data_IF_743649792314
#
_entry.id   IF_743649792314
#
_cell.length_a   1.000
_cell.length_b   1.000
_cell.length_c   1.000
_cell.angle_alpha   90.00
_cell.angle_beta   90.00
_cell.angle_gamma   90.00
#
_symmetry.space_group_name_H-M   'P 1'
#
loop_
_entity.id
_entity.type
_entity.pdbx_description
1 polymer ?
#
# COMPACT_ATOMS: atom_id res chain seq x y z
N UNK A 1 -19.68 20.58 -24.43
CA UNK A 1 -18.76 20.25 -22.88
C UNK A 1 -18.35 21.41 -22.04
N UNK A 2 -19.02 20.23 -20.93
CA UNK A 2 -19.53 21.19 -20.05
C UNK A 2 -18.08 22.15 -18.68
N UNK A 3 -18.71 23.48 -18.67
CA UNK A 3 -17.54 24.30 -17.84
C UNK A 3 -17.33 23.66 -16.53
N UNK A 4 -17.79 22.47 -15.89
CA UNK A 4 -17.26 21.78 -14.93
C UNK A 4 -15.53 21.01 -15.07
N UNK A 5 -14.92 20.89 -16.55
CA UNK A 5 -14.07 20.67 -17.02
C UNK A 5 -13.40 21.01 -16.76
N UNK A 6 -12.92 22.31 -17.41
CA UNK A 6 -12.32 23.57 -17.12
C UNK A 6 -12.22 24.10 -15.97
N UNK A 7 -13.07 24.03 -15.09
CA UNK A 7 -12.51 24.44 -13.69
C UNK A 7 -11.85 23.28 -12.95
N UNK A 8 -12.28 22.20 -13.14
CA UNK A 8 -11.13 20.76 -12.59
C UNK A 8 -9.92 21.07 -13.28
N UNK A 9 -9.70 20.99 -14.63
CA UNK A 9 -8.18 21.11 -15.22
C UNK A 9 -7.75 22.74 -14.32
N UNK A 10 -8.64 24.14 -14.39
CA UNK A 10 -7.98 24.97 -13.63
C UNK A 10 -6.82 24.83 -12.35
N UNK A 11 -7.83 24.08 -11.73
CA UNK A 11 -7.79 23.60 -10.31
C UNK A 11 -6.77 23.19 -10.25
N UNK A 12 -6.52 21.80 -11.00
CA UNK A 12 -5.19 20.87 -11.26
C UNK A 12 -3.96 21.50 -11.11
N UNK A 13 -4.30 22.45 -12.61
CA UNK A 13 -2.92 23.49 -12.73
C UNK A 13 -2.73 24.20 -11.98
N UNK A 14 -4.04 24.85 -11.27
CA UNK A 14 -3.10 25.15 -9.80
C UNK A 14 -2.61 25.02 -8.61
N UNK A 15 -2.77 23.73 -8.45
CA UNK A 15 -2.77 22.79 -7.41
C UNK A 15 -0.87 22.66 -7.64
N UNK A 16 -0.17 22.80 -9.39
CA UNK A 16 1.03 22.34 -9.75
C UNK A 16 1.87 23.44 -10.11
N UNK A 17 1.54 24.47 -9.71
CA UNK A 17 1.62 25.91 -10.21
C UNK A 17 2.71 26.38 -8.69
N UNK A 18 2.74 26.19 -7.39
CA UNK A 18 3.56 26.71 -6.39
C UNK A 18 4.92 26.08 -6.73
N UNK A 19 5.58 26.19 -7.38
CA UNK A 19 7.27 25.39 -7.39
C UNK A 19 7.53 27.46 -6.73
N UNK A 20 7.18 28.10 -5.58
CA UNK A 20 8.26 28.98 -4.88
C UNK A 20 9.17 29.06 -4.96
N UNK A 21 9.77 30.31 -5.88
CA UNK A 21 11.40 30.46 -6.29
C UNK A 21 11.27 31.91 -4.88
N UNK A 22 11.41 31.53 -3.73
CA UNK A 22 11.44 32.34 -2.84
C UNK A 22 13.04 33.09 -3.24
N UNK A 23 12.37 34.06 -3.96
CA UNK A 23 13.64 35.42 -3.70
C UNK A 23 13.36 36.43 -2.33
N UNK A 24 13.96 35.60 -1.14
CA UNK A 24 14.64 36.52 -0.34
C UNK A 24 15.67 37.82 -0.60
N UNK A 25 14.92 39.20 -0.90
CA UNK A 25 15.45 40.41 -1.00
C UNK A 25 16.11 40.39 0.57
N UNK A 26 17.44 40.44 0.99
CA UNK A 26 18.50 40.36 2.36
C UNK A 26 18.52 41.82 1.83
N UNK A 27 17.92 42.94 3.34
CA UNK A 27 18.77 43.72 3.82
C UNK A 27 18.80 43.47 5.24
N UNK A 28 19.49 42.86 5.99
CA UNK A 28 20.06 42.95 7.25
C UNK A 28 21.12 42.08 7.48
N UNK A 29 21.87 43.40 8.50
CA UNK A 29 23.34 42.90 9.09
C UNK A 29 24.18 41.86 8.43
N UNK A 30 25.66 42.82 8.34
CA UNK A 30 26.50 42.23 8.14
C UNK A 30 27.53 41.49 9.31
N UNK A 31 27.15 40.10 9.50
CA UNK A 31 27.51 39.23 10.99
C UNK A 31 28.29 38.47 9.68
N UNK A 32 29.49 38.26 9.85
CA UNK A 32 30.57 37.24 8.99
C UNK A 32 30.09 36.53 8.94
N UNK A 33 29.57 36.08 8.29
CA UNK A 33 28.98 34.61 7.71
C UNK A 33 29.91 33.32 7.33
N UNK A 34 30.14 33.04 8.45
CA UNK A 34 31.02 31.81 8.61
C UNK A 34 30.44 30.74 7.60
N UNK A 35 31.51 30.51 6.55
CA UNK A 35 30.89 29.45 5.65
C UNK A 35 30.81 28.25 6.14
N UNK A 36 30.08 27.25 5.76
CA UNK A 36 29.67 25.82 6.09
C UNK A 36 30.42 24.98 6.33
N UNK A 37 31.51 25.14 5.27
CA UNK A 37 32.94 24.57 5.69
C UNK A 37 33.58 24.98 7.46
N UNK A 38 33.58 26.28 7.47
CA UNK A 38 34.24 26.65 8.87
C UNK A 38 33.22 26.25 9.68
N UNK A 39 31.97 26.18 9.67
CA UNK A 39 31.30 25.81 11.25
C UNK A 39 32.26 24.28 11.35
N UNK A 40 31.43 23.42 10.03
CA UNK A 40 32.28 21.96 10.00
C UNK A 40 33.55 21.88 10.68
N UNK A 41 34.60 22.77 9.96
CA UNK A 41 35.95 22.38 10.71
C UNK A 41 35.77 22.46 11.96
N UNK A 42 34.88 23.72 13.04
CA UNK A 42 35.06 23.95 14.06
C UNK A 42 34.44 23.21 14.73
N UNK A 43 33.36 22.61 14.51
CA UNK A 43 32.66 21.49 15.25
C UNK A 43 33.22 20.48 15.12
N UNK A 44 34.28 20.12 14.31
CA UNK A 44 35.17 18.52 14.14
C UNK A 44 36.06 18.65 15.57
N UNK A 45 36.35 19.98 15.17
CA UNK A 45 37.54 20.61 16.35
C UNK A 45 36.93 20.67 17.70
N UNK A 46 35.63 20.50 18.07
CA UNK A 46 35.06 20.61 19.29
C UNK A 46 34.97 21.93 19.88
N UNK A 47 34.32 22.74 18.72
CA UNK A 47 33.85 23.97 19.13
C UNK A 47 31.90 24.13 20.13
N UNK A 48 32.24 24.71 21.28
CA UNK A 48 30.61 24.61 21.40
C UNK A 48 30.35 26.07 21.49
N UNK A 49 28.71 25.70 21.35
CA UNK A 49 28.01 27.23 21.41
C UNK A 49 26.68 27.28 22.53
N UNK A 50 25.85 27.89 22.36
CA UNK A 50 24.69 28.24 23.08
C UNK A 50 23.39 28.13 22.14
N UNK A 51 22.22 27.65 22.35
CA UNK A 51 21.34 27.63 22.08
C UNK A 51 19.93 27.65 22.80
N UNK A 52 19.21 28.37 21.93
CA UNK A 52 17.82 28.55 22.68
C UNK A 52 16.56 27.82 22.91
N UNK A 53 17.07 26.49 22.03
CA UNK A 53 16.57 25.62 21.59
C UNK A 53 16.21 24.39 22.97
N UNK A 54 15.06 24.18 23.09
CA UNK A 54 14.89 23.35 24.21
C UNK A 54 14.55 21.83 23.43
N UNK A 55 15.13 21.31 22.53
CA UNK A 55 14.94 20.40 21.95
C UNK A 55 15.44 19.32 22.49
N UNK A 56 15.20 17.59 22.58
CA UNK A 56 15.85 17.13 23.17
C UNK A 56 17.70 16.79 22.57
N UNK A 57 17.57 17.52 21.18
CA UNK A 57 18.94 17.28 20.58
C UNK A 57 19.48 18.52 20.40
N UNK A 58 19.52 19.64 21.06
CA UNK A 58 19.77 20.96 20.85
C UNK A 58 21.16 21.05 21.04
N UNK A 59 21.40 20.20 21.81
CA UNK A 59 23.82 20.54 22.02
C UNK A 59 23.94 19.58 20.86
N UNK A 60 23.35 18.77 20.00
CA UNK A 60 23.94 17.73 19.11
C UNK A 60 24.07 18.90 17.68
N UNK A 61 25.28 19.58 17.80
CA UNK A 61 25.57 20.00 15.93
C UNK A 61 25.58 19.23 14.85
N UNK A 62 26.33 17.68 15.29
CA UNK A 62 26.23 16.72 14.02
C UNK A 62 25.67 15.33 14.78
N UNK A 63 24.21 15.99 13.94
CA UNK A 63 23.76 14.85 13.54
C UNK A 63 24.45 12.90 13.26
N UNK A 64 24.79 12.42 14.41
CA UNK A 64 25.35 11.03 14.43
C UNK A 64 24.01 9.96 13.48
N UNK A 65 24.45 9.28 13.02
CA UNK A 65 23.55 7.91 12.17
C UNK A 65 23.15 7.08 13.47
N UNK A 66 22.20 7.29 13.94
CA UNK A 66 22.18 5.90 14.93
C UNK A 66 21.95 4.73 14.35
N UNK A 67 23.03 4.35 14.50
CA UNK A 67 23.26 2.72 14.00
C UNK A 67 22.00 1.99 14.04
N UNK A 68 21.46 1.98 15.25
CA UNK A 68 20.30 0.81 15.56
C UNK A 68 19.13 0.94 14.43
N UNK A 69 19.34 1.78 13.84
CA UNK A 69 18.05 2.42 12.84
C UNK A 69 19.07 1.91 11.57
N UNK A 70 19.96 2.12 11.06
CA UNK A 70 20.25 1.41 9.90
C UNK A 70 20.67 0.23 10.13
N UNK A 71 20.99 -0.41 11.03
CA UNK A 71 20.94 -2.22 11.08
C UNK A 71 19.78 -2.93 10.91
N UNK A 72 18.41 -2.11 11.77
CA UNK A 72 16.87 -2.51 11.77
C UNK A 72 16.66 -2.22 9.97
N UNK A 73 17.25 -1.09 9.54
CA UNK A 73 16.80 -0.87 7.68
C UNK A 73 17.83 -1.94 7.26
N UNK A 74 19.10 -2.15 7.22
CA UNK A 74 19.56 -3.49 6.47
C UNK A 74 19.33 -4.96 6.76
N UNK A 75 19.61 -5.17 8.30
CA UNK A 75 19.37 -6.41 8.40
C UNK A 75 17.74 -7.40 8.26
N UNK A 76 17.03 -6.49 8.82
CA UNK A 76 15.74 -6.76 8.56
C UNK A 76 14.77 -5.91 8.01
N UNK A 77 14.46 -4.96 7.80
CA UNK A 77 13.09 -4.38 6.99
C UNK A 77 13.46 -4.25 5.89
N UNK A 78 14.55 -4.46 5.19
CA UNK A 78 15.19 -4.44 3.39
C UNK A 78 15.38 -5.79 3.12
N UNK A 79 15.59 -7.08 3.94
CA UNK A 79 15.04 -8.21 3.49
C UNK A 79 14.21 -8.59 3.52
N UNK A 80 13.00 -8.18 4.91
CA UNK A 80 11.64 -8.62 5.15
C UNK A 80 10.53 -8.29 3.58
N UNK A 81 10.94 -6.65 3.58
CA UNK A 81 10.41 -6.22 2.10
C UNK A 81 10.10 -6.74 0.56
N UNK A 82 11.95 -7.35 0.55
CA UNK A 82 12.32 -8.31 -0.22
C UNK A 82 11.56 -9.89 -0.58
N UNK A 83 11.65 -10.48 0.58
CA UNK A 83 10.78 -11.54 1.28
C UNK A 83 9.41 -11.31 0.85
N UNK A 84 8.70 -10.41 1.62
CA UNK A 84 7.22 -10.09 1.50
C UNK A 84 6.98 -10.04 0.18
N UNK A 85 7.91 -9.33 -1.07
CA UNK A 85 7.57 -9.15 -2.29
C UNK A 85 7.51 -10.72 -2.97
N UNK A 86 8.85 -11.06 -3.36
CA UNK A 86 9.52 -12.17 -4.12
C UNK A 86 9.36 -13.60 -3.24
N UNK A 87 9.29 -13.59 -1.89
CA UNK A 87 9.29 -15.03 -1.34
C UNK A 87 7.44 -15.44 -1.57
N UNK A 88 6.72 -14.34 -0.93
CA UNK A 88 5.33 -14.36 -1.65
C UNK A 88 4.89 -14.83 -2.73
N UNK A 89 5.48 -14.61 -3.82
CA UNK A 89 5.04 -14.88 -5.26
C UNK A 89 5.58 -16.47 -5.38
N UNK A 90 7.27 -16.47 -4.90
CA UNK A 90 7.58 -17.98 -4.89
C UNK A 90 6.49 -19.14 -3.84
N UNK A 91 6.28 -18.46 -2.73
CA UNK A 91 5.27 -19.35 -1.62
C UNK A 91 3.86 -19.71 -2.70
N UNK A 92 3.45 -18.60 -3.42
CA UNK A 92 1.59 -19.01 -3.91
C UNK A 92 2.28 -19.90 -5.70
N UNK A 93 3.37 -19.94 -6.31
CA UNK A 93 3.83 -20.77 -7.44
C UNK A 93 3.69 -21.93 -6.85
N UNK A 94 4.42 -22.14 -5.54
CA UNK A 94 4.42 -23.51 -4.91
C UNK A 94 3.50 -24.40 -4.58
N UNK A 95 2.17 -23.17 -3.83
CA UNK A 95 1.07 -23.39 -3.43
C UNK A 95 -0.39 -24.33 -4.63
N UNK A 96 0.16 -23.37 -5.87
CA UNK A 96 -0.66 -23.66 -7.08
C UNK A 96 0.45 -25.15 -7.91
N UNK A 97 1.57 -25.33 -7.64
CA UNK A 97 1.77 -26.69 -8.05
C UNK A 97 1.37 -27.91 -7.28
N UNK A 98 1.01 -27.55 -6.58
CA UNK A 98 0.81 -28.57 -4.99
C UNK A 98 -0.80 -29.06 -5.10
N UNK A 99 -1.89 -27.52 -4.98
CA UNK A 99 -2.88 -27.58 -5.00
C UNK A 99 -3.90 -27.26 -6.26
N UNK A 100 -3.14 -26.88 -6.96
CA UNK A 100 -3.87 -26.78 -8.27
C UNK A 100 -4.61 -24.95 -7.74
N UNK A 101 -5.57 -24.74 -9.12
CA UNK A 101 -6.09 -23.38 -8.61
C UNK A 101 -8.10 -23.65 -8.46
N UNK A 102 -8.67 -23.21 -7.91
CA UNK A 102 -9.92 -23.00 -7.36
C UNK A 102 -10.71 -22.95 -8.96
N UNK A 103 -11.17 -23.96 -9.26
CA UNK A 103 -11.98 -24.56 -10.33
C UNK A 103 -13.44 -24.28 -10.20
N UNK A 104 -14.12 -23.35 -11.08
CA UNK A 104 -15.49 -24.16 -11.35
C UNK A 104 -16.08 -25.34 -11.70
N UNK A 105 -16.49 -25.87 -10.48
CA UNK A 105 -16.94 -27.46 -10.38
C UNK A 105 -18.28 -27.44 -12.18
N UNK A 106 -18.80 -26.76 -12.21
CA UNK A 106 -19.62 -26.72 -13.27
C UNK A 106 -19.47 -26.18 -14.35
N UNK A 107 -18.39 -25.47 -13.85
CA UNK A 107 -17.90 -24.66 -15.34
C UNK A 107 -18.21 -23.03 -15.32
N UNK A 108 -18.10 -22.39 -16.44
CA UNK A 108 -18.72 -21.06 -16.31
C UNK A 108 -20.75 -21.00 -17.00
N UNK A 109 -21.68 -20.72 -16.53
CA UNK A 109 -22.88 -20.84 -16.52
C UNK A 109 -22.94 -19.90 -17.89
N UNK A 110 -22.29 -18.58 -17.85
CA UNK A 110 -22.58 -17.67 -18.62
C UNK A 110 -23.43 -16.89 -18.53
N UNK A 111 -24.33 -17.00 -17.28
CA UNK A 111 -25.03 -15.59 -17.02
C UNK A 111 -24.47 -14.74 -16.11
N UNK A 112 -24.48 -13.42 -16.11
CA UNK A 112 -23.13 -12.59 -15.44
C UNK A 112 -24.49 -12.08 -14.27
N UNK A 113 -24.26 -12.02 -12.75
CA UNK A 113 -24.60 -11.93 -11.81
C UNK A 113 -24.07 -10.03 -11.58
N UNK A 114 -24.78 -9.37 -10.97
CA UNK A 114 -23.61 -7.91 -10.65
C UNK A 114 -23.30 -8.23 -9.15
N UNK A 115 -22.29 -7.50 -9.09
CA UNK A 115 -21.58 -8.00 -7.82
C UNK A 115 -21.47 -6.73 -7.32
N UNK A 116 -20.59 -5.34 -8.30
CA UNK A 116 -20.09 -4.53 -7.83
C UNK A 116 -20.38 -3.40 -8.88
N UNK A 117 -20.89 -2.17 -8.32
CA UNK A 117 -21.32 -0.64 -9.07
C UNK A 117 -19.97 -0.75 -9.79
N UNK A 118 -19.96 -0.18 -11.03
CA UNK A 118 -18.49 0.87 -11.80
C UNK A 118 -17.97 1.92 -11.27
N UNK A 119 -18.59 2.37 -9.75
CA UNK A 119 -18.32 3.22 -8.90
C UNK A 119 -17.10 2.84 -7.95
N UNK A 120 -18.08 1.38 -7.61
CA UNK A 120 -16.83 0.67 -6.44
C UNK A 120 -16.04 0.34 -7.30
N UNK A 121 -15.51 -0.36 -8.34
CA UNK A 121 -14.88 -0.64 -9.43
C UNK A 121 -13.63 0.07 -9.66
N UNK A 122 -14.32 1.81 -10.03
CA UNK A 122 -13.28 2.52 -10.21
C UNK A 122 -12.72 3.21 -8.74
N UNK A 123 -13.13 2.85 -7.42
CA UNK A 123 -12.78 3.32 -6.32
C UNK A 123 -11.31 2.31 -6.60
N UNK A 124 -11.91 0.93 -6.66
CA UNK A 124 -10.53 -0.09 -6.18
C UNK A 124 -9.30 0.64 -6.88
N UNK A 125 -9.44 0.54 -8.39
CA UNK A 125 -8.61 1.04 -9.31
C UNK A 125 -7.66 2.34 -9.19
N UNK A 126 -8.31 3.25 -8.36
CA UNK A 126 -7.72 4.52 -7.75
C UNK A 126 -6.67 3.83 -6.62
N UNK A 127 -7.35 2.88 -5.75
CA UNK A 127 -6.21 2.80 -4.73
C UNK A 127 -5.27 1.60 -5.46
N UNK A 128 -5.87 0.85 -6.17
CA UNK A 128 -4.71 -0.42 -6.42
C UNK A 128 -4.10 -0.15 -7.41
N UNK A 129 -3.96 0.82 -8.22
CA UNK A 129 -2.85 1.39 -9.24
C UNK A 129 -1.74 2.19 -8.50
N UNK A 130 -2.29 2.94 -7.60
CA UNK A 130 -1.21 3.60 -6.80
C UNK A 130 -0.62 2.88 -5.89
N UNK A 131 -1.62 1.82 -5.25
CA UNK A 131 -1.09 0.89 -4.31
C UNK A 131 0.95 -0.27 -5.01
N UNK A 132 0.12 -0.70 -5.92
CA UNK A 132 1.11 -0.96 -6.90
C UNK A 132 2.51 -0.19 -7.12
N UNK A 133 2.61 0.79 -7.49
CA UNK A 133 3.27 1.87 -7.40
C UNK A 133 4.27 2.54 -6.52
N UNK A 134 3.41 2.75 -5.43
CA UNK A 134 3.98 2.61 -4.07
C UNK A 134 4.88 1.42 -3.54
N UNK A 135 4.44 0.09 -3.69
CA UNK A 135 5.08 -0.90 -3.30
C UNK A 135 6.17 -1.01 -4.17
N UNK A 136 6.24 -1.26 -5.70
CA UNK A 136 7.91 -0.84 -6.43
C UNK A 136 8.73 0.12 -5.88
N UNK A 137 8.34 1.25 -5.63
CA UNK A 137 9.21 2.86 -5.42
C UNK A 137 9.50 2.29 -4.01
N UNK A 138 8.51 2.07 -2.95
CA UNK A 138 8.85 1.31 -1.60
C UNK A 138 10.27 0.70 -1.61
N UNK A 139 9.97 -0.13 -2.36
CA UNK A 139 11.10 -1.72 -2.22
C UNK A 139 12.17 -1.01 -2.97
N UNK A 140 12.36 0.30 -4.02
CA UNK A 140 13.60 0.72 -4.26
C UNK A 140 14.05 1.65 -3.53
N UNK A 141 13.02 2.52 -2.31
CA UNK A 141 13.63 3.58 -1.58
C UNK A 141 14.13 2.83 -0.04
N UNK A 142 13.70 1.31 0.13
CA UNK A 142 13.35 1.07 1.53
C UNK A 142 15.01 -0.23 1.25
N UNK A 143 14.78 -0.74 0.15
CA UNK A 143 15.78 -2.22 0.13
C UNK A 143 16.66 -1.75 -1.12
N UNK A 144 16.81 -1.01 -1.89
CA UNK A 144 17.74 -0.93 -3.36
C UNK A 144 18.70 -0.86 -3.38
N UNK A 145 19.27 0.10 -1.92
CA UNK A 145 20.96 0.26 -1.66
C UNK A 145 21.31 -1.14 -1.50
N UNK A 146 20.76 -2.43 -0.31
CA UNK A 146 21.45 -3.45 -0.53
C UNK A 146 21.17 -4.20 -1.85
N UNK A 147 20.07 -4.14 -2.38
CA UNK A 147 20.04 -5.45 -3.14
C UNK A 147 19.88 -5.37 -4.38
N UNK A 148 19.80 -3.90 -4.91
CA UNK A 148 20.11 -3.24 -6.25
C UNK A 148 20.86 -2.70 -6.94
N UNK A 149 21.20 -1.49 -6.23
CA UNK A 149 22.42 -0.40 -6.38
C UNK A 149 23.85 -1.46 -6.66
N UNK A 150 24.47 -2.50 -5.71
CA UNK A 150 25.29 -3.56 -6.09
C UNK A 150 25.88 -3.90 -7.75
N UNK A 151 24.26 -4.08 -8.24
CA UNK A 151 24.29 -4.29 -9.62
C UNK A 151 24.02 -3.42 -10.68
N UNK A 152 24.28 -2.29 -10.53
CA UNK A 152 23.66 -0.88 -11.33
C UNK A 152 25.08 -0.12 -11.04
N UNK A 153 25.08 0.56 -12.29
CA UNK A 153 26.25 2.01 -12.50
C UNK A 153 25.60 3.28 -11.92
N UNK A 154 26.67 4.33 -10.73
CA UNK A 154 26.20 5.36 -10.40
C UNK A 154 25.09 5.88 -10.61
N UNK A 155 24.98 6.34 -11.92
CA UNK A 155 24.04 7.34 -13.14
C UNK A 155 22.59 6.65 -13.55
N UNK A 156 22.81 5.30 -13.62
CA UNK A 156 21.86 4.18 -13.09
C UNK A 156 20.74 4.19 -11.88
N UNK A 157 21.36 3.96 -11.13
CA UNK A 157 21.18 3.94 -9.97
C UNK A 157 20.22 5.50 -9.30
N UNK A 158 20.68 6.26 -9.49
CA UNK A 158 20.54 7.68 -9.52
C UNK A 158 19.40 8.36 -9.93
N UNK A 159 19.50 7.88 -10.99
CA UNK A 159 18.00 7.97 -11.97
C UNK A 159 16.55 7.07 -11.35
N UNK A 160 16.95 6.07 -11.27
CA UNK A 160 16.26 5.20 -10.21
C UNK A 160 15.73 5.53 -8.92
N UNK A 161 16.55 6.02 -8.33
CA UNK A 161 16.48 6.42 -6.74
C UNK A 161 15.69 7.75 -7.11
N UNK A 162 15.85 9.07 -7.61
CA UNK A 162 15.06 10.23 -8.49
C UNK A 162 13.88 9.55 -8.72
N UNK A 163 13.25 8.88 -9.53
CA UNK A 163 12.23 8.14 -10.12
C UNK A 163 11.09 7.89 -9.45
N UNK A 164 11.77 7.21 -8.12
CA UNK A 164 11.36 5.95 -7.41
C UNK A 164 10.58 7.26 -6.60
N UNK A 165 11.38 7.77 -5.59
CA UNK A 165 11.02 9.00 -5.09
C UNK A 165 9.96 10.20 -5.64
N UNK A 166 9.83 10.61 -6.79
CA UNK A 166 9.24 11.40 -7.62
C UNK A 166 7.77 10.84 -7.47
N UNK A 167 7.71 9.30 -7.66
CA UNK A 167 6.59 8.48 -8.19
C UNK A 167 5.87 8.34 -6.89
N UNK A 168 6.90 8.03 -5.93
CA UNK A 168 6.55 7.49 -4.23
C UNK A 168 5.73 8.44 -3.90
N UNK A 169 6.01 9.88 -3.65
CA UNK A 169 5.49 10.89 -2.87
C UNK A 169 4.20 11.51 -3.90
N UNK A 170 4.24 11.33 -5.25
CA UNK A 170 3.09 11.47 -6.08
C UNK A 170 1.43 10.93 -5.89
N UNK A 171 1.99 9.62 -5.70
CA UNK A 171 1.32 8.47 -5.72
C UNK A 171 0.59 8.23 -4.39
N UNK A 172 1.55 8.57 -3.45
CA UNK A 172 0.56 8.60 -2.00
C UNK A 172 -0.53 8.97 -1.84
N UNK A 173 -0.66 9.90 -2.55
CA UNK A 173 -2.11 10.91 -2.29
C UNK A 173 -3.45 10.39 -2.81
N UNK A 174 -3.02 9.79 -4.12
CA UNK A 174 -4.27 8.87 -4.76
C UNK A 174 -4.59 7.78 -4.34
N UNK A 175 -3.65 7.18 -3.61
CA UNK A 175 -3.76 6.06 -2.76
C UNK A 175 -4.15 6.08 -1.53
N UNK A 176 -4.22 7.38 -0.67
CA UNK A 176 -4.59 7.92 0.81
C UNK A 176 -6.21 8.07 0.25
N UNK A 177 -6.58 8.56 -0.55
CA UNK A 177 -7.89 8.91 -1.25
C UNK A 177 -8.92 7.48 -1.56
N UNK A 178 -7.89 6.46 -1.84
CA UNK A 178 -8.39 5.40 -2.29
C UNK A 178 -8.57 4.40 -1.48
N UNK A 179 -8.00 4.77 -0.51
CA UNK A 179 -7.81 3.48 0.92
C UNK A 179 -8.61 4.49 1.75
N UNK A 180 -9.12 5.64 1.89
CA UNK A 180 -10.10 6.08 2.59
C UNK A 180 -11.69 5.80 1.93
N UNK A 181 -11.99 5.82 1.23
CA UNK A 181 -12.86 5.61 0.08
C UNK A 181 -13.51 4.11 0.13
N UNK A 182 -12.21 3.19 0.56
CA UNK A 182 -12.76 1.54 0.23
C UNK A 182 -12.67 1.68 1.67
N UNK A 183 -11.74 1.65 2.85
CA UNK A 183 -12.41 1.51 4.60
C UNK A 183 -13.69 2.02 4.65
N UNK A 184 -14.04 3.04 4.13
CA UNK A 184 -15.49 3.50 4.69
C UNK A 184 -16.65 2.90 3.91
N UNK A 185 -16.44 3.12 2.47
CA UNK A 185 -17.26 2.53 2.00
C UNK A 185 -17.85 1.01 1.74
N UNK A 186 -16.79 0.11 1.81
CA UNK A 186 -16.63 -1.26 2.12
C UNK A 186 -17.14 -1.74 3.27
N UNK A 187 -17.06 -1.17 4.33
CA UNK A 187 -16.25 -2.32 5.83
C UNK A 187 -17.68 -3.09 6.53
N UNK A 188 -19.06 -2.07 5.98
CA UNK A 188 -20.19 -2.61 6.27
C UNK A 188 -20.27 -4.36 5.29
N UNK A 189 -19.51 -4.62 4.11
CA UNK A 189 -19.87 -5.71 3.91
C UNK A 189 -18.80 -6.71 4.18
N UNK A 190 -17.55 -6.47 4.47
CA UNK A 190 -16.35 -7.02 5.40
C UNK A 190 -16.49 -7.29 6.87
N UNK A 191 -17.62 -7.39 7.69
CA UNK A 191 -17.62 -7.20 9.06
C UNK A 191 -17.43 -8.70 9.34
N UNK A 192 -16.90 -9.60 10.40
CA UNK A 192 -16.65 -10.87 10.58
C UNK A 192 -18.41 -11.33 10.78
N UNK A 193 -18.09 -12.70 10.69
CA UNK A 193 -19.50 -13.73 10.57
C UNK A 193 -19.33 -14.82 11.07
N UNK A 194 -20.11 -15.83 11.80
CA UNK A 194 -19.66 -17.10 13.15
C UNK A 194 -19.46 -17.73 11.63
N UNK A 195 -20.17 -18.12 10.17
CA UNK A 195 -19.27 -18.55 9.38
C UNK A 195 -17.94 -18.81 8.95
N UNK A 196 -17.28 -17.73 9.16
CA UNK A 196 -15.64 -16.98 8.56
C UNK A 196 -15.05 -18.08 9.46
N UNK A 197 -15.36 -18.71 10.83
CA UNK A 197 -14.49 -19.58 11.71
C UNK A 197 -14.36 -21.11 10.85
N UNK A 198 -16.07 -21.49 10.34
CA UNK A 198 -15.82 -22.63 9.77
C UNK A 198 -14.43 -22.17 8.33
N UNK A 199 -14.89 -21.37 7.75
CA UNK A 199 -13.68 -21.29 6.69
C UNK A 199 -12.23 -21.06 7.07
N UNK A 200 -11.91 -20.60 7.82
CA UNK A 200 -10.84 -20.90 8.30
C UNK A 200 -10.03 -22.46 8.63
N UNK A 201 -11.14 -22.89 9.61
CA UNK A 201 -10.99 -24.26 9.74
C UNK A 201 -10.11 -24.98 8.23
N UNK A 202 -10.64 -24.96 7.16
CA UNK A 202 -10.88 -25.42 5.75
C UNK A 202 -9.84 -24.99 5.34
N UNK A 203 -9.09 -23.68 5.59
CA UNK A 203 -8.63 -22.65 4.77
C UNK A 203 -8.84 -22.19 3.38
N UNK A 204 -10.07 -21.83 3.62
CA UNK A 204 -10.69 -21.18 2.42
C UNK A 204 -10.86 -22.43 1.33
N UNK A 205 -10.85 -23.88 1.64
CA UNK A 205 -11.26 -24.81 0.40
C UNK A 205 -10.13 -25.01 -0.08
N UNK A 206 -8.43 -24.46 -0.47
CA UNK A 206 -7.88 -24.46 -1.41
C UNK A 206 -6.65 -25.43 -1.32
N UNK A 207 -6.35 -26.06 -0.07
CA UNK A 207 -6.15 -27.26 0.22
C UNK A 207 -6.27 -28.77 -0.18
N UNK A 208 -5.99 -29.31 -1.11
CA UNK A 208 -6.41 -30.04 -2.59
C UNK A 208 -5.66 -31.38 -1.57
N UNK A 209 -5.34 -31.88 -0.83
CA UNK A 209 -5.09 -33.41 -0.13
C UNK A 209 -5.24 -33.08 1.24
N UNK A 210 -5.06 -34.36 1.36
CA UNK A 210 -5.49 -34.88 2.77
C UNK A 210 -7.11 -34.77 3.33
N UNK A 211 -7.56 -34.76 4.67
CA UNK A 211 -8.75 -34.32 5.40
C UNK A 211 -9.83 -33.05 5.10
N UNK A 212 -8.26 -32.21 4.14
CA UNK A 212 -9.32 -30.84 3.55
C UNK A 212 -9.54 -31.07 1.81
N UNK A 213 -9.15 -32.32 1.18
CA UNK A 213 -9.59 -32.16 0.07
C UNK A 213 -10.98 -32.31 -0.29
N UNK A 214 -11.66 -31.37 -1.49
CA UNK A 214 -13.08 -31.25 -1.71
C UNK A 214 -13.95 -30.27 -0.75
N UNK A 215 -13.43 -29.84 0.57
CA UNK A 215 -14.28 -29.44 1.29
C UNK A 215 -14.15 -27.46 0.83
N UNK A 216 -15.16 -27.38 0.69
CA UNK A 216 -15.91 -25.83 0.22
C UNK A 216 -16.41 -25.29 1.77
N UNK A 217 -15.69 -24.06 1.90
CA UNK A 217 -16.68 -23.09 2.86
C UNK A 217 -17.52 -22.74 2.22
N UNK A 218 -19.04 -21.89 3.49
CA UNK A 218 -19.81 -21.49 3.07
C UNK A 218 -19.13 -20.06 2.52
N UNK A 219 -19.68 -18.83 2.14
CA UNK A 219 -18.87 -17.45 2.21
C UNK A 219 -20.55 -16.95 1.99
N UNK A 220 -20.90 -15.51 2.68
CA UNK A 220 -21.09 -14.46 1.80
C UNK A 220 -21.11 -13.24 0.95
N UNK A 221 -21.04 -11.75 1.45
CA UNK A 221 -20.71 -11.11 -0.50
C UNK A 221 -19.19 -10.98 0.03
N UNK A 222 -18.43 -10.75 1.25
CA UNK A 222 -16.71 -11.82 0.50
C UNK A 222 -16.62 -12.53 1.60
N UNK A 223 -15.30 -13.44 1.50
CA UNK A 223 -15.47 -14.48 2.24
C UNK A 223 -14.06 -14.07 3.60
N UNK A 224 -13.55 -14.68 4.27
CA UNK A 224 -12.99 -14.88 5.25
C UNK A 224 -11.44 -14.19 5.05
N UNK A 225 -10.83 -14.73 4.11
CA UNK A 225 -9.89 -14.58 3.55
C UNK A 225 -9.60 -13.26 3.14
N UNK A 226 -10.74 -12.66 2.44
CA UNK A 226 -11.06 -11.47 1.81
C UNK A 226 -11.34 -10.12 2.73
N UNK A 227 -11.98 -10.51 4.01
CA UNK A 227 -11.94 -10.14 5.08
C UNK A 227 -10.76 -9.82 5.67
N UNK A 228 -10.21 -10.89 5.98
CA UNK A 228 -8.92 -10.21 6.81
C UNK A 228 -7.51 -9.54 5.65
N UNK A 229 -8.24 -9.48 4.52
CA UNK A 229 -7.26 -8.60 3.60
C UNK A 229 -7.73 -7.08 3.72
N UNK A 230 -9.24 -7.21 3.81
CA UNK A 230 -9.53 -6.02 3.92
C UNK A 230 -9.22 -4.98 5.49
N UNK A 231 -9.41 -6.23 6.48
CA UNK A 231 -9.21 -5.01 7.89
C UNK A 231 -7.50 -5.14 7.76
N UNK A 232 -6.42 -5.49 7.28
CA UNK A 232 -5.46 -5.34 7.61
C UNK A 232 -5.25 -4.29 6.72
N UNK A 233 -5.49 -4.29 5.49
CA UNK A 233 -5.61 -2.91 4.68
C UNK A 233 -6.19 -2.09 5.06
N UNK A 234 -7.05 -1.59 5.95
CA UNK A 234 -7.94 -1.06 6.26
C UNK A 234 -6.92 -0.35 8.01
N UNK A 235 -6.21 -0.86 8.69
CA UNK A 235 -5.20 -0.99 9.85
C UNK A 235 -4.19 -0.37 9.22
N UNK A 236 -3.05 -1.28 8.49
CA UNK A 236 -1.67 -0.98 8.28
C UNK A 236 -2.28 0.50 7.23
N UNK A 237 -3.04 0.55 6.10
CA UNK A 237 -3.15 1.45 5.29
C UNK A 237 -3.05 2.89 6.22
N UNK A 238 -3.88 2.51 7.05
CA UNK A 238 -4.25 3.81 8.21
C UNK A 238 -2.57 4.35 8.71
N UNK A 239 -1.94 3.45 9.01
CA UNK A 239 -0.49 3.13 9.42
C UNK A 239 0.23 4.18 8.56
N UNK A 240 0.60 3.63 7.40
CA UNK A 240 1.32 3.80 6.56
C UNK A 240 0.83 5.26 5.90
N UNK A 241 -0.33 5.58 5.78
CA UNK A 241 -0.70 6.87 5.36
C UNK A 241 -0.66 8.18 6.36
N UNK A 242 -0.65 7.95 7.57
CA UNK A 242 -0.30 8.46 8.79
C UNK A 242 1.38 9.34 8.86
N UNK A 243 2.33 7.75 9.16
CA UNK A 243 3.59 7.83 8.82
C UNK A 243 3.94 8.53 7.62
N UNK A 244 3.54 8.30 6.65
CA UNK A 244 4.28 8.75 5.25
C UNK A 244 3.50 10.22 5.22
N UNK A 245 2.55 10.92 5.75
CA UNK A 245 2.11 12.09 5.72
C UNK A 245 3.18 13.22 6.62
N UNK A 246 3.54 12.57 7.51
CA UNK A 246 4.74 12.94 8.83
C UNK A 246 6.16 13.10 7.92
N UNK A 247 6.37 11.86 6.64
CA UNK A 247 8.02 11.79 6.79
C UNK A 247 7.80 12.89 5.29
N UNK A 248 6.23 12.85 4.46
CA UNK A 248 6.43 13.95 3.34
C UNK A 248 6.03 14.94 3.13
N UNK A 249 5.49 15.89 4.61
CA UNK A 249 5.67 17.54 5.01
C UNK A 249 6.33 17.65 6.16
N UNK A 250 7.38 17.13 5.98
CA UNK A 250 8.30 17.55 7.54
C UNK A 250 8.19 18.84 8.21
N UNK A 251 8.58 19.82 7.42
CA UNK A 251 8.12 21.15 7.55
C UNK A 251 6.63 21.70 7.84
N UNK A 252 5.49 20.97 7.86
CA UNK A 252 4.17 21.12 7.99
C UNK A 252 3.97 20.79 9.47
N UNK A 253 4.70 19.43 10.17
CA UNK A 253 4.25 18.80 11.31
C UNK A 253 5.30 19.02 12.16
N UNK A 254 6.63 19.30 11.76
CA UNK A 254 7.61 19.71 12.57
C UNK A 254 8.51 18.78 13.68
N UNK A 255 8.37 17.44 13.03
CA UNK A 255 8.48 16.22 14.07
C UNK A 255 9.90 16.22 14.80
N UNK A 256 9.50 15.91 16.32
CA UNK A 256 10.95 15.45 16.85
C UNK A 256 11.56 14.17 15.63
N UNK A 257 12.87 14.60 16.54
CA UNK A 257 14.01 13.40 15.78
C UNK A 257 13.19 11.97 16.15
N UNK A 258 12.77 11.21 17.12
CA UNK A 258 12.21 9.86 17.47
C UNK A 258 11.16 9.74 17.34
N UNK A 259 10.00 10.74 17.14
CA UNK A 259 8.94 10.82 16.15
C UNK A 259 9.05 10.55 14.44
N UNK A 260 9.76 10.94 13.89
CA UNK A 260 10.42 10.54 12.57
C UNK A 260 10.91 8.98 12.35
N UNK A 261 11.79 9.08 13.10
CA UNK A 261 12.09 7.48 12.95
C UNK A 261 11.11 6.55 13.56
N UNK A 262 10.33 6.54 14.10
CA UNK A 262 9.05 5.45 14.85
C UNK A 262 8.36 5.91 13.27
N UNK A 263 7.66 6.77 12.85
CA UNK A 263 7.29 6.78 11.53
C UNK A 263 7.87 6.03 10.59
N UNK A 264 9.61 6.20 9.95
CA UNK A 264 9.98 5.21 9.13
C UNK A 264 10.18 3.82 9.56
N UNK A 265 10.09 3.39 11.18
CA UNK A 265 9.86 2.04 11.40
C UNK A 265 8.83 1.79 10.64
N UNK A 266 7.10 2.33 11.24
CA UNK A 266 6.29 2.07 11.34
C UNK A 266 5.53 1.59 9.55
N UNK A 267 6.11 3.07 8.66
CA UNK A 267 5.72 2.89 7.45
C UNK A 267 6.57 1.92 6.59
N UNK A 268 7.60 1.40 7.23
CA UNK A 268 8.29 0.52 6.53
C UNK A 268 8.18 -0.78 7.05
N UNK A 269 7.40 -1.07 8.45
CA UNK A 269 6.82 -2.61 8.82
C UNK A 269 5.10 -2.27 8.12
N UNK A 270 4.63 -1.61 7.61
CA UNK A 270 2.98 -1.58 7.50
C UNK A 270 3.28 -1.77 5.65
N UNK A 271 4.30 -1.37 5.08
CA UNK A 271 4.43 -1.91 3.81
C UNK A 271 4.94 -2.77 3.87
N UNK A 272 5.67 -3.56 3.68
CA UNK A 272 5.97 -5.45 4.18
C UNK A 272 4.40 -5.61 4.11
N UNK A 273 3.71 -5.69 5.20
CA UNK A 273 2.61 -6.07 5.45
C UNK A 273 1.26 -5.93 3.96
N UNK A 274 1.40 -4.68 4.03
CA UNK A 274 0.45 -4.40 2.60
C UNK A 274 0.99 -5.04 1.55
N UNK A 275 2.36 -4.94 0.95
CA UNK A 275 3.03 -5.93 0.08
C UNK A 275 2.69 -6.78 0.01
N UNK A 276 2.81 -8.05 1.02
CA UNK A 276 2.51 -9.35 1.36
C UNK A 276 1.25 -9.62 0.65
N UNK A 277 0.52 -8.73 1.90
CA UNK A 277 -1.19 -9.59 1.17
C UNK A 277 -1.38 -8.80 -0.06
N UNK A 278 -1.32 -7.74 -0.92
CA UNK A 278 -1.39 -7.50 -2.04
C UNK A 278 -0.93 -8.79 -2.77
N UNK A 279 0.09 -9.03 -3.04
CA UNK A 279 0.67 -10.14 -3.56
C UNK A 279 -0.96 -11.17 -3.69
N UNK A 280 -1.27 -11.70 -2.02
CA UNK A 280 -2.11 -12.37 -1.86
C UNK A 280 -2.92 -12.29 -2.58
N UNK A 281 -3.94 -11.21 -2.24
CA UNK A 281 -5.23 -10.26 -2.98
C UNK A 281 -4.62 -10.42 -4.51
N UNK A 282 -3.72 -10.43 -5.11
CA UNK A 282 -3.56 -10.68 -6.56
C UNK A 282 -3.88 -11.85 -6.98
N UNK A 283 -2.55 -12.56 -6.94
CA UNK A 283 -3.06 -13.98 -7.12
C UNK A 283 -4.21 -14.57 -6.96
N UNK A 284 -4.76 -14.31 -5.99
CA UNK A 284 -6.37 -14.67 -5.22
C UNK A 284 -7.47 -14.25 -6.31
N UNK A 285 -6.89 -13.31 -7.07
CA UNK A 285 -8.24 -12.60 -7.94
C UNK A 285 -7.82 -13.13 -9.37
N UNK A 286 -6.35 -13.21 -9.72
CA UNK A 286 -5.83 -13.24 -11.27
C UNK A 286 -5.73 -15.20 -11.13
N UNK A 287 -5.02 -15.46 -10.89
CA UNK A 287 -4.48 -16.95 -11.07
C UNK A 287 -5.72 -18.12 -9.94
N UNK A 288 -5.55 -17.84 -9.00
CA UNK A 288 -5.96 -18.78 -8.14
C UNK A 288 -7.70 -19.29 -8.33
N UNK A 289 -8.08 -18.08 -8.56
CA UNK A 289 -9.93 -17.90 -8.10
C UNK A 289 -10.46 -17.92 -9.86
N UNK A 290 -10.78 -18.84 -10.61
CA UNK A 290 -11.19 -18.85 -12.20
C UNK A 290 -12.45 -18.06 -12.27
N UNK A 291 -12.58 -16.76 -12.86
CA UNK A 291 -13.52 -16.08 -12.78
C UNK A 291 -13.49 -15.12 -11.73
N UNK A 292 -12.12 -14.43 -10.85
CA UNK A 292 -12.69 -13.53 -10.33
C UNK A 292 -12.05 -12.33 -10.77
N UNK A 293 -11.57 -12.19 -11.50
CA UNK A 293 -10.44 -10.83 -12.30
C UNK A 293 -11.64 -10.06 -12.91
N UNK A 294 -12.81 -10.73 -13.26
CA UNK A 294 -14.35 -10.34 -14.05
C UNK A 294 -14.48 -8.93 -13.24
N UNK A 295 -14.89 -9.65 -12.11
CA UNK A 295 -15.39 -8.80 -11.15
C UNK A 295 -15.19 -7.79 -11.05
N UNK A 296 -13.71 -7.62 -10.97
CA UNK A 296 -12.83 -5.69 -11.35
C UNK A 296 -12.33 -5.21 -12.34
N UNK A 297 -12.89 -5.97 -13.15
CA UNK A 297 -12.76 -5.34 -14.81
C UNK A 297 -14.40 -5.11 -15.07
N UNK A 298 -15.66 -5.35 -14.73
CA UNK A 298 -16.48 -5.58 -15.21
C UNK A 298 -17.68 -4.84 -14.42
N UNK A 299 -17.52 -5.38 -12.91
CA UNK A 299 -18.32 -5.17 -11.71
C UNK A 299 -19.30 -6.81 -11.73
N UNK A 300 -18.99 -7.32 -12.95
CA UNK A 300 -19.57 -8.71 -12.95
C UNK A 300 -19.13 -10.00 -12.72
N UNK A 301 -20.22 -10.49 -12.12
CA UNK A 301 -19.14 -12.37 -11.85
C UNK A 301 -20.04 -13.38 -12.24
N UNK A 302 -19.82 -14.48 -12.74
CA UNK A 302 -20.06 -15.49 -13.26
C UNK A 302 -21.42 -16.03 -11.74
N UNK A 303 -22.61 -16.41 -12.26
CA UNK A 303 -23.68 -17.02 -11.77
C UNK A 303 -23.29 -18.32 -11.01
N UNK A 304 -22.39 -19.44 -11.41
CA UNK A 304 -21.78 -20.60 -11.04
C UNK A 304 -20.37 -20.16 -10.20
N UNK A 305 -20.22 -19.28 -10.14
CA UNK A 305 -18.40 -18.64 -9.69
C UNK A 305 -19.28 -18.17 -7.73
N UNK A 306 -20.66 -17.70 -8.39
CA UNK A 306 -21.31 -16.28 -7.18
C UNK A 306 -21.85 -17.74 -6.58
N UNK A 307 -22.37 -18.91 -6.71
CA UNK A 307 -23.15 -20.07 -6.12
C UNK A 307 -22.18 -21.05 -5.65
N UNK A 308 -20.90 -20.89 -6.07
CA UNK A 308 -19.63 -21.80 -5.40
C UNK A 308 -19.10 -21.04 -4.40
N UNK A 309 -18.71 -20.21 -4.60
CA UNK A 309 -17.40 -19.05 -4.16
C UNK A 309 -17.94 -17.95 -3.13
N UNK A 310 -19.20 -17.79 -3.09
CA UNK A 310 -20.34 -16.46 -2.20
C UNK A 310 -21.77 -17.28 -2.63
N UNK A 311 -22.28 -18.66 -1.77
CA UNK A 311 -23.36 -18.93 -1.08
C UNK A 311 -24.29 -18.22 -0.84
N UNK A 312 -23.91 -18.01 0.24
CA UNK A 312 -24.79 -17.21 1.11
C UNK A 312 -24.92 -15.87 0.50
N UNK A 313 -23.81 -14.85 -0.13
CA UNK A 313 -24.45 -13.64 -0.29
C UNK A 313 -25.41 -14.01 -2.16
N UNK A 314 -25.20 -14.75 -2.57
CA UNK A 314 -26.01 -15.46 -3.78
C UNK A 314 -27.70 -15.69 -3.54
N UNK A 315 -27.70 -16.47 -2.70
CA UNK A 315 -28.81 -17.32 -1.78
C UNK A 315 -29.77 -15.85 -1.47
N UNK A 316 -28.65 -14.82 -0.18
CA UNK A 316 -29.54 -13.77 -0.34
C UNK A 316 -29.85 -12.32 -1.35
N UNK A 317 -29.46 -12.34 -2.13
CA UNK A 317 -29.79 -11.46 -3.33
C UNK A 317 -30.91 -12.25 -3.89
N UNK A 318 -30.81 -13.04 -4.03
CA UNK A 318 -32.11 -14.33 -4.71
C UNK A 318 -33.38 -13.99 -4.05
N UNK A 319 -33.25 -14.54 -2.10
CA UNK A 319 -34.26 -13.99 -1.50
C UNK A 319 -35.04 -12.71 -1.26
N UNK A 320 -34.37 -11.53 -1.25
CA UNK A 320 -34.87 -10.32 -1.19
C UNK A 320 -34.98 -9.64 -2.32
N UNK A 321 -34.98 -10.49 -3.52
CA UNK A 321 -35.40 -9.83 -5.30
C UNK A 321 -34.05 -8.89 -5.69
N UNK A 322 -33.15 -8.62 -5.04
CA UNK A 322 -31.93 -7.77 -5.39
C UNK A 322 -31.29 -8.06 -6.55
N UNK A 323 -30.88 -9.64 -7.01
CA UNK A 323 -30.75 -10.31 -8.18
C UNK A 323 -30.90 -9.57 -9.27
N UNK A 324 -29.30 -9.02 -10.23
CA UNK A 324 -29.37 -8.61 -11.29
C UNK A 324 -28.39 -8.98 -12.14
N UNK A 325 -28.88 -9.85 -13.13
CA UNK A 325 -28.05 -9.95 -14.56
C UNK A 325 -28.07 -9.14 -15.19
N UNK A 326 -26.76 -9.06 -15.83
CA UNK A 326 -26.41 -7.98 -17.10
C UNK A 326 -27.50 -8.58 -18.15
N UNK A 327 -27.83 -7.32 -18.77
CA UNK A 327 -28.50 -7.24 -20.47
C UNK A 327 -28.10 -7.74 -21.09
#
# INVERSE_FOLDING_TARGET
MNKWFKHIGLAIALLFSAVCIANGGDELATQVQQSDAQIWAQLKDGATGYTTSQSEFHAQPINTYDLRVLELRSDWLAPALMAALFGMIIIFVLFIKVNGISKLHHGFSGKLVHRWSKFDVSIHWLGAIPCLLLILTGLTLLAGRFFFQPWLSAGIWEAIVYGAKQIHDVMAIPFMIGWALMTTLWAKNQLPKMYDVKWFMVVGGYINFGPFKGKHPDAGFANAGEKMWFWAFALFGLIISASGMLLLFPNLFEPSRTLSLIALVLHSVSAIVICAFSIVHIFMATVMSEGGMECMVSGYCDENWATQHHNLWYDEIKANGTLKYKE
#
